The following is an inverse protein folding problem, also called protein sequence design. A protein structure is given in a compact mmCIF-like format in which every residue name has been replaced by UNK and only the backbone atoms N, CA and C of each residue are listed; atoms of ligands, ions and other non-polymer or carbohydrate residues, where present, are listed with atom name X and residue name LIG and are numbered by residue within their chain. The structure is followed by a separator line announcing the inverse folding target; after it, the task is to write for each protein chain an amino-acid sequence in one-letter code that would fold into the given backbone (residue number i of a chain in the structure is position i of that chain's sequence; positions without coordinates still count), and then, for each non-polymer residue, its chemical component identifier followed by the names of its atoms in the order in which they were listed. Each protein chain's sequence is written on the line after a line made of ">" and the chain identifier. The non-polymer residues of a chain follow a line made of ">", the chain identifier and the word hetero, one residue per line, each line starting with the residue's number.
data_IF_667648070255
#
_entry.id   IF_667648070255
#
_cell.length_a   1.000
_cell.length_b   1.000
_cell.length_c   1.000
_cell.angle_alpha   90.00
_cell.angle_beta   90.00
_cell.angle_gamma   90.00
#
_symmetry.space_group_name_H-M   'P 1'
#
loop_
_entity.id
_entity.type
_entity.pdbx_description
1 polymer ?
#
# COMPACT_ATOMS: atom_id res chain seq x y z
N UNK A 1 2.88 5.85 12.71
CA UNK A 1 2.94 7.02 11.84
C UNK A 1 1.48 8.04 11.77
N UNK A 2 0.61 7.39 11.30
CA UNK A 2 -0.38 8.30 10.84
C UNK A 2 -1.42 8.45 12.50
N UNK A 3 -1.30 8.02 13.29
CA UNK A 3 -1.43 8.34 14.62
C UNK A 3 -0.97 9.60 15.17
N UNK A 4 0.44 9.82 14.91
CA UNK A 4 1.13 11.13 15.10
C UNK A 4 0.61 12.16 14.52
N UNK A 5 0.40 11.79 13.56
CA UNK A 5 -0.02 12.89 12.35
C UNK A 5 -1.16 13.79 12.74
N UNK A 6 -2.19 12.55 13.15
CA UNK A 6 -4.00 12.83 13.64
C UNK A 6 -3.36 13.62 14.88
N UNK A 7 -2.46 13.29 15.89
CA UNK A 7 -2.18 14.18 17.74
C UNK A 7 -1.53 15.17 17.12
N UNK A 8 -1.43 15.45 16.50
CA UNK A 8 -0.55 17.63 15.62
C UNK A 8 0.85 17.05 15.89
N UNK A 9 1.52 16.04 15.69
CA UNK A 9 2.79 16.12 15.99
C UNK A 9 3.79 16.03 14.79
N UNK A 10 2.80 16.72 13.79
CA UNK A 10 4.25 17.03 12.57
C UNK A 10 3.44 16.12 11.14
N UNK A 11 3.86 15.75 9.87
CA UNK A 11 3.78 15.41 8.51
C UNK A 11 4.46 13.78 8.20
N UNK A 12 4.03 13.41 7.51
CA UNK A 12 4.67 12.10 6.68
C UNK A 12 3.74 11.98 5.35
N UNK A 13 4.45 11.33 5.10
CA UNK A 13 4.58 11.30 3.56
C UNK A 13 4.41 9.66 3.61
N UNK A 14 2.83 9.27 2.96
CA UNK A 14 2.59 7.95 2.42
C UNK A 14 2.03 7.42 1.28
N UNK A 15 2.00 6.43 0.58
CA UNK A 15 1.56 5.68 0.17
C UNK A 15 -0.17 6.28 -0.79
N UNK A 16 -0.50 5.88 -1.51
CA UNK A 16 -1.84 6.74 -1.89
C UNK A 16 -2.65 5.46 -1.01
N UNK A 17 -2.45 4.34 -0.97
CA UNK A 17 -3.59 3.59 -0.08
C UNK A 17 -3.98 4.04 1.28
N UNK A 18 -3.11 4.83 1.90
CA UNK A 18 -3.04 5.19 3.07
C UNK A 18 -4.82 6.13 3.18
N UNK A 19 -5.19 6.57 1.95
CA UNK A 19 -6.37 7.57 1.64
C UNK A 19 -7.81 6.38 2.16
N UNK A 20 -7.59 5.12 2.33
CA UNK A 20 -8.62 4.66 2.65
C UNK A 20 -8.61 4.41 3.81
N UNK A 21 -7.89 4.46 4.84
CA UNK A 21 -7.96 4.82 6.07
C UNK A 21 -9.31 6.08 6.98
N UNK A 22 -10.11 5.36 7.54
CA UNK A 22 -10.62 6.18 8.10
C UNK A 22 -10.31 7.24 9.40
N UNK A 23 -9.39 7.99 8.80
CA UNK A 23 -8.82 9.08 9.99
C UNK A 23 -9.58 10.63 9.69
N UNK A 24 -10.96 10.66 9.93
CA UNK A 24 -11.19 12.39 10.19
C UNK A 24 -10.27 13.41 10.06
N UNK A 25 -9.16 13.12 10.94
CA UNK A 25 -8.37 14.15 11.39
C UNK A 25 -7.11 14.28 10.95
N UNK A 26 -7.07 14.11 9.52
CA UNK A 26 -5.59 14.73 8.70
C UNK A 26 -6.12 15.04 7.20
N UNK A 27 -5.40 15.59 6.82
CA UNK A 27 -5.62 15.52 5.21
C UNK A 27 -4.44 15.48 4.49
N UNK A 28 -4.94 14.61 3.66
CA UNK A 28 -4.21 13.73 2.42
C UNK A 28 -3.80 15.02 1.49
N UNK A 29 -2.67 15.45 0.83
CA UNK A 29 -2.00 16.39 -0.40
C UNK A 29 -1.12 15.65 -1.13
N UNK A 30 -1.75 15.36 -2.11
CA UNK A 30 -0.83 14.71 -2.94
C UNK A 30 0.20 14.98 -3.74
N UNK A 31 1.29 14.44 -3.75
CA UNK A 31 2.29 15.05 -4.09
C UNK A 31 2.97 14.41 -6.01
N UNK A 32 3.38 15.53 -6.71
CA UNK A 32 3.04 15.30 -8.29
C UNK A 32 4.31 15.80 -8.85
N UNK A 33 5.14 16.04 -7.91
CA UNK A 33 6.94 15.98 -8.01
C UNK A 33 7.70 15.87 -7.36
N UNK A 34 8.95 14.92 -7.13
CA UNK A 34 9.41 13.78 -7.64
C UNK A 34 8.06 13.19 -8.12
N UNK A 35 8.23 12.05 -8.99
CA UNK A 35 7.42 10.83 -8.76
C UNK A 35 7.87 9.65 -8.33
N UNK A 36 7.34 9.93 -6.56
CA UNK A 36 8.07 8.75 -5.36
C UNK A 36 7.01 7.82 -5.62
N UNK A 37 7.25 6.72 -6.48
CA UNK A 37 6.44 5.29 -6.62
C UNK A 37 7.02 4.57 -5.27
N UNK A 38 5.82 4.14 -4.35
CA UNK A 38 6.07 3.11 -3.43
C UNK A 38 5.69 1.69 -4.49
N UNK A 39 6.24 1.00 -4.58
CA UNK A 39 6.27 -0.50 -5.01
C UNK A 39 5.79 -1.33 -4.07
N UNK A 40 4.47 -1.99 -3.99
CA UNK A 40 4.18 -2.97 -3.25
C UNK A 40 4.48 -4.53 -3.63
N UNK A 41 5.03 -5.31 -3.22
CA UNK A 41 5.28 -6.37 -3.46
C UNK A 41 5.32 -7.62 -2.63
N UNK A 42 4.63 -9.06 -3.64
CA UNK A 42 4.55 -10.47 -2.80
C UNK A 42 5.60 -11.33 -2.64
N UNK A 43 6.41 -12.01 -1.67
CA UNK A 43 7.45 -12.95 -2.00
C UNK A 43 7.01 -13.91 -1.57
N UNK A 44 7.49 -15.21 -2.44
CA UNK A 44 7.44 -16.39 -1.51
C UNK A 44 8.78 -17.32 -2.34
N UNK A 45 8.56 -18.57 -1.51
CA UNK A 45 9.70 -19.45 -1.54
C UNK A 45 9.59 -20.55 -2.54
N UNK A 46 10.56 -20.80 -3.18
CA UNK A 46 10.46 -21.41 -4.91
C UNK A 46 10.45 -22.81 -4.39
N UNK A 47 11.41 -23.21 -3.32
CA UNK A 47 11.47 -24.44 -3.37
C UNK A 47 9.75 -25.61 -3.62
N UNK A 48 9.20 -25.14 -2.42
CA UNK A 48 7.77 -25.77 -2.21
C UNK A 48 6.63 -24.79 -2.67
N UNK A 49 5.96 -24.66 -3.48
CA UNK A 49 4.84 -23.69 -3.84
C UNK A 49 3.65 -24.72 -3.02
N UNK A 50 2.88 -24.08 -1.91
CA UNK A 50 1.83 -24.45 -1.46
C UNK A 50 0.58 -24.31 -2.51
N UNK A 51 -0.40 -25.16 -2.54
CA UNK A 51 -1.51 -25.23 -3.64
C UNK A 51 -2.56 -23.83 -3.33
N UNK A 52 -2.27 -23.47 -2.01
CA UNK A 52 -2.69 -22.31 -1.93
C UNK A 52 -2.39 -20.35 -2.92
N UNK A 53 -0.64 -20.97 -2.96
CA UNK A 53 -0.35 -20.08 -3.70
C UNK A 53 -0.46 -19.86 -5.04
N UNK A 54 -1.17 -20.58 -5.90
CA UNK A 54 -1.47 -20.38 -7.58
C UNK A 54 -2.64 -20.08 -7.21
N UNK A 55 -3.53 -20.40 -6.29
CA UNK A 55 -4.85 -19.51 -6.60
C UNK A 55 -4.60 -17.97 -5.89
N UNK A 56 -3.52 -17.92 -4.98
CA UNK A 56 -3.45 -16.45 -4.29
C UNK A 56 -2.92 -15.59 -6.25
N UNK A 57 -2.06 -16.36 -6.48
CA UNK A 57 -1.30 -15.70 -7.76
C UNK A 57 -2.20 -14.99 -8.56
N UNK A 58 -2.94 -16.57 -8.97
CA UNK A 58 -4.34 -16.19 -10.00
C UNK A 58 -4.92 -15.15 -9.50
N UNK A 59 -5.72 -14.57 -8.26
CA UNK A 59 -6.14 -13.54 -8.09
C UNK A 59 -5.67 -12.74 -8.02
N UNK A 60 -4.33 -12.54 -7.81
CA UNK A 60 -3.15 -11.48 -8.03
C UNK A 60 -3.20 -10.69 -9.36
N UNK A 61 -2.69 -11.66 -10.17
CA UNK A 61 -2.90 -11.42 -11.53
C UNK A 61 -4.04 -10.92 -11.97
N UNK A 62 -5.52 -11.59 -11.90
CA UNK A 62 -6.55 -11.16 -12.45
C UNK A 62 -6.56 -9.73 -12.06
N UNK A 63 -6.74 -9.54 -11.04
CA UNK A 63 -6.95 -7.88 -10.28
C UNK A 63 -5.99 -6.79 -10.72
N UNK A 64 -4.78 -7.12 -11.50
CA UNK A 64 -3.98 -6.24 -11.43
C UNK A 64 -3.99 -5.73 -13.43
N UNK A 65 -4.97 -6.08 -14.12
CA UNK A 65 -5.04 -5.89 -16.14
C UNK A 65 -6.09 -4.87 -15.93
N UNK A 66 -6.34 -4.13 -15.04
CA UNK A 66 -7.17 -2.83 -14.61
C UNK A 66 -6.55 -1.72 -14.82
#
# INVERSE_FOLDING_TARGET
>A
MIALVAAGRGVAIMPNEAEALPYPQVVFMRLHHPIHYARSAAVWRKETPAKSLDKFIKILFEHVQE
#
